data_IF_612196359326
#
_entry.id   IF_612196359326
#
_cell.length_a   1.000
_cell.length_b   1.000
_cell.length_c   1.000
_cell.angle_alpha   90.00
_cell.angle_beta   90.00
_cell.angle_gamma   90.00
#
_symmetry.space_group_name_H-M   'P 1'
#
loop_
_entity.id
_entity.type
_entity.pdbx_description
1 polymer ?
#
# COMPACT_ATOMS: atom_id res chain seq x y z
N UNK A 1 6.49 -0.07 14.58
CA UNK A 1 4.85 0.63 15.01
C UNK A 1 3.67 -0.42 14.83
N UNK A 2 2.72 0.14 15.54
CA UNK A 2 1.22 -1.17 15.24
C UNK A 2 0.39 -0.27 14.17
N UNK A 3 -0.12 -1.03 13.36
CA UNK A 3 -1.72 -0.29 12.52
C UNK A 3 -1.80 1.01 13.98
N UNK A 4 -2.44 0.27 14.42
CA UNK A 4 -3.23 1.79 15.55
C UNK A 4 -2.46 2.97 15.76
N UNK A 5 -0.99 2.37 16.37
CA UNK A 5 -0.18 3.51 16.53
C UNK A 5 -0.18 4.46 15.27
N UNK A 6 0.20 3.99 13.70
CA UNK A 6 0.28 4.61 12.48
C UNK A 6 -1.19 5.55 12.43
N UNK A 7 -2.52 4.70 12.64
CA UNK A 7 -3.94 5.42 12.69
C UNK A 7 -4.06 6.56 13.04
N UNK A 8 -3.30 6.94 14.00
CA UNK A 8 -3.31 7.82 15.27
C UNK A 8 -2.45 8.80 14.88
N UNK A 9 -2.41 8.77 14.16
CA UNK A 9 -1.42 9.77 13.49
C UNK A 9 -1.62 11.00 12.74
N UNK A 10 -1.59 12.44 12.44
CA UNK A 10 -1.90 13.21 11.53
C UNK A 10 -1.93 12.45 10.21
N UNK A 11 -2.47 13.40 8.99
CA UNK A 11 -2.09 12.42 7.44
C UNK A 11 -0.78 12.71 6.98
N UNK A 12 -0.23 14.04 7.51
CA UNK A 12 0.85 14.22 7.02
C UNK A 12 2.03 13.51 7.76
N UNK A 13 2.16 13.25 8.88
CA UNK A 13 2.95 12.34 9.53
C UNK A 13 2.95 10.75 9.43
N UNK A 14 1.17 10.46 8.44
CA UNK A 14 1.34 8.85 7.91
C UNK A 14 2.18 8.85 6.61
N UNK A 15 2.07 9.76 5.76
CA UNK A 15 2.65 9.70 4.80
C UNK A 15 4.64 10.07 4.89
N UNK A 16 4.91 10.74 5.91
CA UNK A 16 6.43 10.65 6.34
C UNK A 16 6.64 9.55 6.84
N UNK A 17 5.78 8.61 7.72
CA UNK A 17 6.29 7.46 7.69
C UNK A 17 6.32 6.65 6.70
N UNK A 18 5.35 6.35 6.07
CA UNK A 18 5.20 5.45 4.77
C UNK A 18 6.76 5.86 4.16
N UNK A 19 7.12 7.38 3.71
CA UNK A 19 8.16 7.23 3.12
C UNK A 19 9.39 7.32 3.78
N UNK A 20 9.47 7.43 5.12
CA UNK A 20 10.57 6.76 6.01
C UNK A 20 10.48 5.07 6.09
N UNK A 21 9.86 4.71 6.61
CA UNK A 21 9.96 3.40 6.80
C UNK A 21 8.83 1.95 6.15
N UNK A 22 8.22 2.90 4.53
CA UNK A 22 7.45 2.03 3.60
C UNK A 22 8.50 0.85 2.88
N UNK A 23 8.94 -0.34 3.18
CA UNK A 23 9.39 -1.27 2.06
C UNK A 23 8.13 -1.95 1.15
N UNK A 24 8.64 -1.20 -0.26
CA UNK A 24 7.96 -1.18 -1.18
C UNK A 24 7.85 -3.26 -1.97
N UNK A 25 6.56 -3.80 -1.57
CA UNK A 25 6.76 -5.06 -2.33
C UNK A 25 6.28 -4.99 -3.55
N UNK A 26 5.38 -4.67 -4.13
CA UNK A 26 4.80 -4.85 -5.36
C UNK A 26 3.97 -3.71 -5.67
N UNK A 27 2.90 -3.77 -7.16
CA UNK A 27 2.06 -2.69 -7.75
C UNK A 27 0.88 -3.36 -8.68
N UNK A 28 0.01 -2.89 -8.54
CA UNK A 28 -1.14 -4.15 -9.44
C UNK A 28 -1.88 -2.94 -10.18
N UNK A 29 -1.49 -3.28 -11.71
CA UNK A 29 -2.10 -2.49 -12.58
C UNK A 29 -3.50 -3.19 -13.22
N UNK A 30 -4.96 -2.33 -13.48
CA UNK A 30 -5.46 -2.92 -14.51
C UNK A 30 -5.73 -1.42 -14.98
N UNK A 31 -7.21 -1.64 -16.14
CA UNK A 31 -7.82 -0.37 -16.63
C UNK A 31 -7.72 0.66 -15.88
N UNK A 32 -8.61 0.70 -15.17
CA UNK A 32 -9.27 1.14 -14.15
C UNK A 32 -8.81 1.62 -12.88
N UNK A 33 -7.98 0.98 -12.42
CA UNK A 33 -7.04 1.24 -11.32
C UNK A 33 -5.10 1.20 -11.46
N UNK A 34 -4.67 1.89 -10.43
CA UNK A 34 -3.27 1.10 -10.04
C UNK A 34 -2.80 1.37 -8.45
N UNK A 35 -2.87 0.40 -8.25
CA UNK A 35 -1.57 0.48 -7.14
C UNK A 35 -0.40 -0.18 -6.37
N UNK A 36 -0.09 0.92 -5.38
CA UNK A 36 1.21 0.51 -4.85
C UNK A 36 1.07 -0.22 -4.02
N UNK A 37 1.46 -1.60 -3.43
CA UNK A 37 1.97 -1.81 -1.84
C UNK A 37 3.12 -1.65 -1.40
N UNK A 38 3.05 -1.29 -0.09
CA UNK A 38 4.03 -0.98 0.79
C UNK A 38 4.01 -1.80 2.41
N UNK A 39 5.07 -2.57 3.24
CA UNK A 39 4.60 -3.19 4.33
C UNK A 39 5.51 -1.93 5.35
N UNK A 40 4.74 -1.67 6.08
CA UNK A 40 5.04 -1.31 7.54
C UNK A 40 5.26 -2.31 8.68
N UNK A 41 6.49 -2.77 9.19
CA UNK A 41 6.23 -3.78 10.49
C UNK A 41 5.36 -4.99 10.26
N UNK A 42 4.61 -4.55 10.88
CA UNK A 42 3.29 -6.00 10.39
C UNK A 42 2.07 -5.78 9.87
N UNK A 43 2.19 -4.68 9.14
CA UNK A 43 0.88 -3.98 8.12
C UNK A 43 1.23 -3.50 6.78
N UNK A 44 0.31 -3.55 6.34
CA UNK A 44 0.30 -2.63 4.39
C UNK A 44 -0.15 -1.34 4.31
N UNK A 45 0.29 -0.42 3.74
CA UNK A 45 0.00 0.39 3.10
C UNK A 45 -0.31 0.24 1.63
N UNK A 46 -1.44 0.94 1.08
CA UNK A 46 -1.76 0.56 -0.08
C UNK A 46 -2.29 1.80 -0.55
N UNK A 47 -1.22 2.40 -1.71
CA UNK A 47 -0.96 3.94 -2.23
C UNK A 47 -2.43 3.74 -3.61
N UNK A 48 -3.14 4.17 -3.81
CA UNK A 48 -4.06 4.47 -5.02
C UNK A 48 -3.44 5.33 -5.68
N UNK A 49 -3.38 4.74 -7.07
CA UNK A 49 -2.31 5.73 -8.03
C UNK A 49 -3.28 5.91 -9.13
N UNK A 50 -3.43 7.69 -9.79
CA UNK A 50 -3.90 8.00 -11.14
C UNK A 50 -3.70 7.23 -12.18
N UNK A 51 -4.26 6.53 -12.89
CA UNK A 51 -3.59 5.79 -14.42
C UNK A 51 -3.18 6.44 -15.49
N UNK A 52 -3.21 7.72 -15.23
CA UNK A 52 -2.85 8.63 -16.49
C UNK A 52 -1.48 9.09 -15.71
N UNK A 53 -2.03 9.80 -14.81
CA UNK A 53 -1.21 11.04 -14.35
C UNK A 53 -0.03 10.40 -13.52
N UNK A 54 -0.29 8.96 -13.43
CA UNK A 54 1.14 7.88 -11.73
C UNK A 54 1.10 9.25 -10.72
N UNK A 55 0.34 10.00 -10.62
CA UNK A 55 -0.15 10.84 -9.13
C UNK A 55 -0.63 10.13 -7.78
N UNK A 56 -0.73 10.41 -6.59
CA UNK A 56 -0.98 9.31 -5.48
C UNK A 56 -2.65 10.11 -5.29
N UNK A 57 -3.81 9.02 -5.24
CA UNK A 57 -4.90 9.59 -4.99
C UNK A 57 -5.45 9.36 -3.50
N UNK A 58 -4.76 8.40 -2.88
CA UNK A 58 -5.01 8.35 -1.18
C UNK A 58 -4.06 7.04 -1.26
N UNK A 59 -4.54 6.66 0.34
CA UNK A 59 -3.78 5.28 0.85
C UNK A 59 -4.50 4.68 1.78
N UNK A 60 -4.68 3.00 1.69
CA UNK A 60 -5.19 2.63 2.54
C UNK A 60 -4.42 1.96 3.43
N UNK A 61 -4.70 1.08 4.94
CA UNK A 61 -4.09 0.78 5.66
C UNK A 61 -4.83 -0.47 5.81
N UNK A 62 -4.09 -1.75 5.99
CA UNK A 62 -4.67 -3.27 6.64
C UNK A 62 -3.53 -3.94 7.13
N UNK A 63 -4.12 -5.25 8.15
CA UNK A 63 -2.97 -6.37 8.30
C UNK A 63 -3.12 -7.22 7.21
N UNK A 64 -4.40 -7.88 7.45
CA UNK A 64 -4.52 -9.28 6.25
C UNK A 64 -5.50 -9.22 5.71
N UNK A 65 -5.63 -10.02 4.82
CA UNK A 65 -7.06 -10.10 4.15
C UNK A 65 -7.14 -9.88 2.49
N UNK A 66 -8.31 -9.81 2.22
CA UNK A 66 -8.80 -10.03 0.92
C UNK A 66 -8.14 -9.01 -0.19
N UNK A 67 -7.61 -7.90 0.28
CA UNK A 67 -7.42 -6.81 -0.31
C UNK A 67 -5.42 -7.05 -0.77
N UNK A 68 -5.09 -8.34 -0.37
CA UNK A 68 -4.08 -8.73 -0.91
C UNK A 68 -4.05 -9.59 -1.78
N UNK A 69 -5.41 -10.22 -2.44
CA UNK A 69 -5.77 -11.23 -3.34
C UNK A 69 -5.18 -10.64 -4.62
N UNK A 70 -5.47 -9.41 -4.41
CA UNK A 70 -5.47 -8.67 -6.23
C UNK A 70 -3.82 -8.60 -6.61
N UNK A 71 -2.80 -8.77 -5.07
CA UNK A 71 -1.49 -8.97 -5.89
C UNK A 71 -1.18 -10.49 -5.93
N UNK A 72 -1.94 -11.47 -6.15
CA UNK A 72 -1.82 -12.89 -5.71
C UNK A 72 -2.00 -13.39 -7.67
N UNK A 73 -0.94 -13.53 -8.57
CA UNK A 73 -1.04 -13.97 -9.77
C UNK A 73 -0.39 -15.27 -9.24
N UNK A 74 -1.11 -16.09 -10.28
CA UNK A 74 -0.72 -17.75 -10.17
C UNK A 74 -0.03 -18.36 -8.92
N UNK A 75 -0.90 -18.03 -7.94
CA UNK A 75 -0.31 -18.97 -6.66
C UNK A 75 0.53 -18.25 -5.66
N UNK A 76 1.83 -16.98 -5.91
CA UNK A 76 2.74 -16.57 -5.96
C UNK A 76 2.41 -14.72 -5.67
N UNK A 77 2.38 -15.14 -3.94
CA UNK A 77 2.49 -12.94 -4.48
C UNK A 77 4.28 -12.60 -5.13
N UNK A 78 3.76 -11.56 -5.72
CA UNK A 78 4.78 -11.49 -7.30
C UNK A 78 5.72 -10.19 -5.88
N UNK A 79 6.40 -10.39 -5.81
CA UNK A 79 7.52 -9.42 -4.63
C UNK A 79 8.61 -8.96 -5.24
N UNK A 80 8.46 -8.92 -6.88
CA UNK A 80 9.51 -8.95 -7.84
C UNK A 80 10.22 -7.53 -7.99
#
# INVERSE_FOLDING_TARGET
>A
MGIYEFLMLSNEEQWDVLWDKGVYLTSFKSIDCSYRLYAIDKFYVELEMCTIHDTVLGMGVFVEGKKLEKYWEDGKLDLT
#
